data_IF_866906147378
#
_entry.id   IF_866906147378
#
_cell.length_a   1.000
_cell.length_b   1.000
_cell.length_c   1.000
_cell.angle_alpha   90.00
_cell.angle_beta   90.00
_cell.angle_gamma   90.00
#
_symmetry.space_group_name_H-M   'P 1'
#
loop_
_entity.id
_entity.type
_entity.pdbx_description
1 polymer ?
#
# COMPACT_ATOMS: atom_id res chain seq x y z
N UNK A 1 11.68 1.64 27.05
CA UNK A 1 10.98 2.57 25.86
C UNK A 1 9.83 1.07 25.64
N UNK A 2 8.71 1.96 25.12
CA UNK A 2 7.37 1.14 24.99
C UNK A 2 7.79 0.42 23.94
N UNK A 3 7.09 -0.87 23.48
CA UNK A 3 7.64 -2.16 22.46
C UNK A 3 6.05 -1.61 21.40
N UNK A 4 6.66 -0.80 20.58
CA UNK A 4 5.54 -0.14 19.84
C UNK A 4 6.02 -0.46 18.18
N UNK A 5 5.81 -0.77 17.30
CA UNK A 5 5.76 -1.35 16.49
C UNK A 5 6.22 -0.41 15.16
N UNK A 6 7.17 -0.86 14.21
CA UNK A 6 7.64 -0.21 13.01
C UNK A 6 7.12 0.92 12.55
N UNK A 7 7.24 1.87 11.70
CA UNK A 7 6.50 2.67 10.90
C UNK A 7 6.06 1.88 9.55
N UNK A 8 4.59 1.89 9.47
CA UNK A 8 4.15 0.92 8.24
C UNK A 8 2.40 1.28 8.56
N UNK A 9 1.91 0.46 7.25
CA UNK A 9 0.90 -0.09 7.31
C UNK A 9 0.32 -1.38 8.08
N UNK A 10 -0.85 -0.51 8.86
CA UNK A 10 -1.31 -1.79 9.68
C UNK A 10 -3.19 -1.76 9.56
N UNK A 11 -3.63 -2.69 9.47
CA UNK A 11 -4.92 -3.44 10.18
C UNK A 11 -5.15 -3.31 11.52
N UNK A 12 -6.78 -2.83 11.61
CA UNK A 12 -6.35 -2.91 13.45
C UNK A 12 -7.21 -4.23 13.56
N UNK A 13 -7.18 -4.64 14.53
CA UNK A 13 -8.43 -6.04 14.84
C UNK A 13 -8.98 -5.64 15.94
N UNK A 14 -8.41 -4.61 16.75
CA UNK A 14 -9.42 -4.47 17.58
C UNK A 14 -9.71 -2.96 17.88
N UNK A 15 -11.03 -2.50 18.62
CA UNK A 15 -11.05 -1.29 18.75
C UNK A 15 -9.21 -0.31 19.38
N UNK A 16 -9.24 0.82 19.41
CA UNK A 16 -8.09 1.72 19.86
C UNK A 16 -8.93 2.10 21.37
N UNK A 17 -8.46 2.01 22.83
CA UNK A 17 -9.27 2.04 23.53
C UNK A 17 -9.13 3.84 23.90
N UNK A 18 -10.49 4.63 23.96
CA UNK A 18 -10.15 6.08 24.15
C UNK A 18 -10.59 6.62 22.99
N UNK A 19 -10.21 6.09 21.65
CA UNK A 19 -10.64 6.30 20.28
C UNK A 19 -11.21 5.41 18.71
N UNK A 20 -12.42 4.94 20.03
CA UNK A 20 -12.73 3.70 19.46
C UNK A 20 -13.63 4.45 18.29
N UNK A 21 -13.97 5.68 17.90
CA UNK A 21 -14.78 6.18 16.71
C UNK A 21 -13.69 6.38 15.48
N UNK A 22 -12.88 6.46 15.81
CA UNK A 22 -11.83 7.32 15.10
C UNK A 22 -10.99 5.92 14.51
N UNK A 23 -10.87 4.86 15.53
CA UNK A 23 -9.85 3.73 15.31
C UNK A 23 -10.75 2.44 15.44
N UNK A 24 -12.01 2.32 15.44
CA UNK A 24 -12.89 0.78 14.91
C UNK A 24 -12.54 -0.77 14.54
N UNK A 25 -12.44 -1.80 15.25
CA UNK A 25 -11.69 -3.16 14.51
C UNK A 25 -12.45 -3.19 12.90
N UNK A 26 -11.32 -3.54 12.28
CA UNK A 26 -10.89 -4.01 10.59
C UNK A 26 -10.63 -2.64 9.68
N UNK A 27 -10.47 -1.85 10.24
CA UNK A 27 -9.98 -0.18 9.62
C UNK A 27 -8.25 -0.49 9.21
N UNK A 28 -7.94 0.87 8.21
CA UNK A 28 -6.70 0.82 7.91
C UNK A 28 -5.89 1.90 8.55
N UNK A 29 -4.72 1.68 8.67
CA UNK A 29 -4.06 2.67 9.85
C UNK A 29 -2.20 2.58 8.93
N UNK A 30 -1.95 3.89 9.54
CA UNK A 30 -0.57 3.98 9.02
C UNK A 30 -0.10 4.37 10.46
N UNK A 31 0.84 3.68 10.82
CA UNK A 31 1.84 4.08 12.19
C UNK A 31 3.03 4.51 11.63
N UNK A 32 3.64 6.08 12.54
CA UNK A 32 4.34 6.50 11.95
C UNK A 32 5.10 7.23 13.42
N UNK A 33 6.12 7.85 13.14
CA UNK A 33 7.18 8.60 13.81
C UNK A 33 7.05 10.18 13.84
N UNK A 34 6.83 10.56 14.41
CA UNK A 34 7.47 12.42 14.47
C UNK A 34 8.76 12.42 14.64
N UNK A 35 9.23 13.66 14.04
CA UNK A 35 10.78 14.15 13.96
C UNK A 35 10.73 14.46 15.28
N UNK A 36 10.24 14.56 16.49
CA UNK A 36 10.63 14.16 17.91
C UNK A 36 10.94 12.64 18.33
N UNK A 37 10.28 11.79 17.86
CA UNK A 37 10.52 10.39 17.64
C UNK A 37 9.32 9.90 18.58
N UNK A 38 8.14 10.79 18.55
CA UNK A 38 6.63 10.20 19.08
C UNK A 38 6.03 9.09 18.00
N UNK A 39 5.57 8.17 18.40
CA UNK A 39 4.69 7.24 17.33
C UNK A 39 3.02 7.82 17.95
N UNK A 40 2.92 7.47 16.23
CA UNK A 40 1.75 7.89 16.20
C UNK A 40 0.89 6.86 15.06
N UNK A 41 -0.87 6.95 15.21
CA UNK A 41 -1.44 6.65 14.41
C UNK A 41 -1.84 7.43 13.69
N UNK A 42 -2.88 6.83 12.47
CA UNK A 42 -3.59 8.03 11.39
C UNK A 42 -4.60 7.00 10.37
N UNK A 43 -5.29 7.37 10.09
CA UNK A 43 -6.65 6.88 9.08
C UNK A 43 -5.86 7.75 7.82
N UNK A 44 -6.22 7.16 6.94
CA UNK A 44 -6.16 7.67 5.38
C UNK A 44 -6.83 8.43 5.36
N UNK A 45 -6.43 9.82 4.41
CA UNK A 45 -7.14 11.04 4.46
C UNK A 45 -7.97 11.18 3.09
N UNK A 46 -6.81 10.93 2.00
CA UNK A 46 -7.02 11.11 -0.06
C UNK A 46 -6.40 10.20 -0.08
N UNK A 47 -6.57 9.48 -1.13
CA UNK A 47 -6.38 8.46 -2.37
C UNK A 47 -6.05 9.41 -3.28
N UNK A 48 -4.78 9.05 -3.72
CA UNK A 48 -4.45 9.70 -5.40
C UNK A 48 -3.30 8.57 -5.88
N UNK A 49 -4.18 8.28 -7.09
CA UNK A 49 -3.20 7.40 -7.95
C UNK A 49 -2.80 6.04 -7.25
N UNK A 50 -3.91 5.52 -6.07
CA UNK A 50 -4.25 4.38 -6.31
C UNK A 50 -3.44 4.33 -4.93
N UNK A 51 -3.26 5.23 -3.76
CA UNK A 51 -2.23 5.48 -2.66
C UNK A 51 -2.87 6.54 -1.74
N UNK A 52 -2.67 5.92 -0.34
CA UNK A 52 -3.01 6.78 0.34
C UNK A 52 -2.16 7.84 0.81
N UNK A 53 -3.05 9.23 1.08
CA UNK A 53 -2.28 9.88 2.02
C UNK A 53 -2.86 10.32 3.27
N UNK A 54 -1.54 10.34 4.04
CA UNK A 54 -1.74 10.68 4.83
C UNK A 54 -2.13 11.73 5.88
N UNK A 55 -2.84 12.47 6.85
CA UNK A 55 -2.78 14.14 7.59
C UNK A 55 -3.22 13.97 8.59
N UNK A 56 -2.66 15.24 9.27
CA UNK A 56 -3.11 15.64 10.75
C UNK A 56 -4.79 15.45 10.67
N UNK A 57 -5.18 15.16 11.94
CA UNK A 57 -4.61 15.07 13.28
C UNK A 57 -4.64 13.74 13.32
N UNK A 58 -2.78 13.36 13.76
CA UNK A 58 -2.44 12.11 14.11
C UNK A 58 -3.05 11.79 15.65
N UNK A 59 -3.18 10.44 16.23
CA UNK A 59 -3.08 10.34 17.41
C UNK A 59 -1.48 9.52 18.02
N UNK A 60 -1.82 9.94 18.89
CA UNK A 60 -0.24 9.66 19.78
C UNK A 60 -0.59 7.81 20.04
N UNK A 61 0.77 7.18 19.86
CA UNK A 61 0.14 6.22 19.94
C UNK A 61 0.75 5.71 21.53
N UNK A 62 -0.17 5.25 22.48
CA UNK A 62 0.49 5.26 23.91
C UNK A 62 0.28 3.73 24.60
N UNK A 63 -0.52 2.74 23.35
CA UNK A 63 -0.89 1.87 24.24
C UNK A 63 -0.17 0.94 23.66
N UNK A 64 1.07 -0.31 23.82
CA UNK A 64 1.97 -1.24 23.38
C UNK A 64 0.88 -2.10 23.19
N UNK A 65 -0.02 -2.72 24.25
CA UNK A 65 -0.94 -3.74 24.38
C UNK A 65 -2.05 -3.66 23.04
N UNK A 66 -2.38 -2.74 22.75
CA UNK A 66 -3.32 -2.47 21.44
C UNK A 66 -2.38 -2.52 20.07
N UNK A 67 -1.12 -1.99 20.28
CA UNK A 67 -0.50 -1.65 19.13
C UNK A 67 0.30 -3.20 18.47
N UNK A 68 0.39 -3.87 19.80
CA UNK A 68 0.54 -5.73 19.82
C UNK A 68 -0.88 -6.14 18.81
N UNK A 69 -1.61 -6.15 18.54
CA UNK A 69 -2.79 -6.72 18.19
C UNK A 69 -3.14 -6.14 16.50
N UNK A 70 -1.85 -5.01 16.29
CA UNK A 70 -2.34 -4.37 14.65
C UNK A 70 -1.73 -5.43 13.98
N UNK A 71 -2.77 -5.85 12.69
CA UNK A 71 -2.03 -6.60 11.64
C UNK A 71 -1.44 -5.82 10.48
N UNK A 72 0.14 -6.21 10.56
CA UNK A 72 1.20 -5.49 9.45
C UNK A 72 0.71 -6.02 7.86
N UNK A 73 0.82 -4.60 7.28
CA UNK A 73 -0.01 -4.91 5.88
C UNK A 73 1.24 -4.20 5.13
N UNK A 74 1.80 -5.47 3.74
CA UNK A 74 2.63 -4.92 2.98
C UNK A 74 2.54 -3.56 2.30
N UNK A 75 3.71 -2.96 2.04
CA UNK A 75 3.80 -1.37 1.68
C UNK A 75 2.82 -1.75 0.62
N UNK A 76 1.95 -0.20 0.31
CA UNK A 76 1.53 0.21 -0.82
C UNK A 76 2.73 0.37 -2.22
N UNK A 77 3.02 0.02 -3.09
CA UNK A 77 3.47 -0.17 -4.61
C UNK A 77 3.34 -1.00 -5.03
N UNK A 78 4.66 -1.28 -6.09
CA UNK A 78 4.78 -2.25 -7.32
C UNK A 78 4.96 -3.66 -6.84
N UNK A 79 4.80 -4.77 -7.19
CA UNK A 79 4.57 -6.14 -7.30
C UNK A 79 4.34 -6.98 -8.07
N UNK A 80 4.45 -8.56 -8.12
CA UNK A 80 4.63 -9.07 -9.41
C UNK A 80 3.82 -10.17 -8.56
N UNK A 81 2.58 -10.95 -9.39
CA UNK A 81 1.44 -11.94 -9.25
C UNK A 81 2.52 -13.12 -9.16
N UNK A 82 2.28 -14.10 -8.13
CA UNK A 82 2.92 -15.39 -7.68
C UNK A 82 2.19 -16.70 -8.64
N UNK A 83 0.99 -16.29 -8.98
CA UNK A 83 0.05 -17.82 -9.88
C UNK A 83 -0.83 -16.24 -10.64
N UNK A 84 -1.35 -17.19 -11.63
CA UNK A 84 -2.99 -16.77 -12.33
C UNK A 84 -4.07 -16.54 -11.28
N UNK A 85 -4.33 -15.27 -11.93
CA UNK A 85 -5.32 -14.89 -11.21
C UNK A 85 -7.00 -14.78 -12.48
N UNK A 86 -7.72 -15.43 -12.12
CA UNK A 86 -9.43 -15.29 -13.20
C UNK A 86 -9.61 -14.59 -12.91
N UNK A 87 -10.54 -14.72 -13.84
CA UNK A 87 -11.89 -13.09 -13.22
C UNK A 87 -13.01 -14.27 -13.56
N UNK A 88 -14.50 -13.73 -12.97
CA UNK A 88 -15.22 -13.84 -13.51
C UNK A 88 -16.16 -13.52 -14.35
N UNK A 89 -16.65 -14.28 -15.86
CA UNK A 89 -17.16 -13.52 -16.61
C UNK A 89 -15.79 -13.68 -17.67
N UNK A 90 -14.51 -14.44 -17.67
CA UNK A 90 -13.43 -14.80 -18.57
C UNK A 90 -12.43 -13.88 -18.43
N UNK A 91 -10.77 -13.99 -18.94
CA UNK A 91 -9.91 -13.26 -18.88
C UNK A 91 -8.99 -13.79 -17.47
N UNK A 92 -7.92 -13.30 -17.90
CA UNK A 92 -7.10 -14.10 -16.72
C UNK A 92 -5.76 -12.70 -16.87
N UNK A 93 -5.19 -12.50 -15.36
CA UNK A 93 -3.85 -12.22 -15.35
C UNK A 93 -3.04 -13.48 -15.09
N UNK A 94 -1.69 -12.96 -16.02
CA UNK A 94 -0.74 -14.17 -16.01
C UNK A 94 0.06 -13.88 -14.71
N UNK A 95 0.55 -15.18 -14.35
CA UNK A 95 1.99 -15.35 -13.47
C UNK A 95 2.56 -14.09 -13.85
N UNK A 96 3.13 -13.35 -13.15
CA UNK A 96 4.42 -12.27 -12.75
C UNK A 96 3.77 -11.29 -13.31
N UNK A 97 2.98 -10.93 -13.94
CA UNK A 97 1.99 -9.96 -14.08
C UNK A 97 2.56 -8.59 -13.09
N UNK A 98 2.80 -7.37 -13.97
CA UNK A 98 3.23 -6.39 -12.86
C UNK A 98 2.06 -5.70 -12.47
N UNK A 99 1.96 -5.49 -10.94
CA UNK A 99 0.41 -4.85 -10.27
C UNK A 99 1.14 -3.69 -9.80
N UNK A 100 0.07 -2.96 -9.35
CA UNK A 100 0.20 -1.50 -8.23
C UNK A 100 -0.79 -2.60 -7.03
N UNK A 101 -0.02 -2.61 -5.42
CA UNK A 101 -1.06 -2.87 -4.85
C UNK A 101 -1.46 -1.70 -3.90
N UNK A 102 -2.97 -1.16 -3.86
CA UNK A 102 -3.59 -0.21 -3.05
C UNK A 102 -4.21 -0.88 -1.97
N UNK A 103 -4.84 -0.59 -0.95
CA UNK A 103 -5.81 -0.62 0.01
C UNK A 103 -7.30 0.08 -0.14
N UNK A 104 -8.31 -0.55 0.10
CA UNK A 104 -9.58 0.47 0.78
C UNK A 104 -9.06 0.86 2.58
N UNK A 105 -10.33 1.58 2.61
CA UNK A 105 -10.43 2.17 4.07
C UNK A 105 -10.22 0.80 4.94
N UNK A 106 -10.86 -0.09 4.59
CA UNK A 106 -10.75 -1.39 5.52
C UNK A 106 -9.16 -2.60 6.11
N UNK A 107 -8.32 -1.70 4.82
CA UNK A 107 -7.12 -2.27 4.58
C UNK A 107 -7.13 -3.78 3.86
N UNK A 108 -8.14 -4.09 2.78
CA UNK A 108 -8.29 -4.98 2.14
C UNK A 108 -7.28 -4.57 1.01
N UNK A 109 -6.60 -5.94 0.56
CA UNK A 109 -5.73 -4.77 -0.79
C UNK A 109 -6.66 -5.23 -2.13
N UNK A 110 -6.15 -4.22 -2.74
CA UNK A 110 -6.65 -3.78 -4.13
C UNK A 110 -5.06 -4.11 -5.08
N UNK A 111 -5.28 -4.57 -6.04
CA UNK A 111 -4.57 -4.67 -7.58
C UNK A 111 -4.67 -3.75 -8.63
N UNK A 112 -4.04 -3.63 -9.20
CA UNK A 112 -4.36 -2.84 -10.26
C UNK A 112 -3.25 -2.91 -11.26
N UNK A 113 -3.15 -3.48 -12.66
CA UNK A 113 -2.74 -4.19 -12.98
C UNK A 113 -1.76 -2.96 -13.99
N UNK A 114 -0.92 -3.38 -14.57
CA UNK A 114 0.26 -2.57 -15.37
C UNK A 114 0.04 -3.06 -16.93
N UNK A 115 -0.74 -2.07 -17.84
CA UNK A 115 -1.04 -1.97 -18.91
C UNK A 115 -0.19 -1.34 -19.72
N UNK A 116 0.05 -2.15 -21.24
CA UNK A 116 0.93 -1.34 -22.25
C UNK A 116 0.68 -0.92 -23.23
N UNK A 117 0.04 0.19 -23.85
CA UNK A 117 -0.85 0.96 -25.29
C UNK A 117 0.45 0.14 -26.04
N UNK A 118 -0.45 -0.40 -27.59
CA UNK A 118 0.18 -1.32 -28.40
C UNK A 118 0.32 0.05 -29.53
N UNK A 119 -0.06 1.33 -29.30
CA UNK A 119 -0.37 1.80 -30.12
C UNK A 119 1.25 2.76 -31.10
N UNK A 120 2.30 2.31 -29.96
CA UNK A 120 3.75 3.16 -30.55
C UNK A 120 3.78 4.35 -30.17
N UNK A 121 2.85 5.06 -29.45
CA UNK A 121 3.42 6.58 -29.41
C UNK A 121 4.41 6.87 -27.95
N UNK A 122 4.33 6.20 -27.11
CA UNK A 122 4.70 6.14 -25.99
C UNK A 122 4.97 4.78 -24.98
N UNK A 123 6.64 4.63 -25.07
CA UNK A 123 6.98 3.56 -23.63
C UNK A 123 6.70 3.48 -22.76
N UNK A 124 5.23 3.63 -22.46
CA UNK A 124 5.02 4.10 -20.65
C UNK A 124 3.98 2.82 -20.79
N UNK A 125 4.17 2.54 -19.10
CA UNK A 125 3.18 1.39 -18.40
C UNK A 125 2.23 2.51 -17.85
N UNK A 126 1.19 2.24 -18.17
CA UNK A 126 -0.20 2.89 -16.93
C UNK A 126 -0.81 1.71 -16.21
N UNK A 127 -1.53 1.81 -14.78
CA UNK A 127 -1.80 1.36 -14.63
C UNK A 127 -3.14 1.25 -14.19
N UNK A 128 -3.97 0.09 -14.20
CA UNK A 128 -5.60 0.90 -14.21
C UNK A 128 -6.12 1.26 -13.16
N UNK A 129 -6.94 2.38 -13.48
CA UNK A 129 -7.90 3.17 -12.04
C UNK A 129 -9.19 2.16 -11.58
N UNK A 130 -9.59 0.63 -12.34
CA UNK A 130 -10.63 -0.55 -12.00
C UNK A 130 -9.43 -1.43 -11.35
N UNK A 131 -9.49 -1.74 -10.02
CA UNK A 131 -8.85 -2.60 -9.12
C UNK A 131 -9.58 -3.61 -8.67
N UNK A 132 -8.86 -4.46 -8.34
CA UNK A 132 -9.24 -6.28 -8.29
C UNK A 132 -9.12 -5.83 -6.35
N UNK A 133 -9.97 -6.43 -6.03
CA UNK A 133 -10.07 -6.41 -4.32
C UNK A 133 -9.69 -8.23 -4.35
N UNK A 134 -8.47 -8.34 -3.42
CA UNK A 134 -7.98 -9.52 -3.59
C UNK A 134 -7.95 -10.11 -1.76
N UNK A 135 -7.92 -11.30 -1.53
CA UNK A 135 -7.63 -12.15 -0.13
C UNK A 135 -6.95 -11.89 0.06
N UNK A 136 -6.48 -12.00 1.79
CA UNK A 136 -5.29 -11.51 2.88
C UNK A 136 -4.12 -13.16 2.28
N UNK A 137 -4.72 -13.65 1.77
CA UNK A 137 -3.69 -15.38 1.18
C UNK A 137 -2.78 -14.95 0.26
N UNK A 138 -3.63 -14.14 -1.18
CA UNK A 138 -3.12 -13.57 -2.16
C UNK A 138 -2.14 -12.25 -1.55
N UNK A 139 -2.53 -11.76 -0.99
CA UNK A 139 -1.86 -10.21 -0.35
C UNK A 139 -0.53 -10.61 0.14
N UNK A 140 -0.75 -11.70 0.87
CA UNK A 140 0.38 -12.60 1.45
C UNK A 140 1.95 -12.87 0.82
N UNK A 141 1.23 -13.09 -0.38
CA UNK A 141 2.27 -14.07 -1.67
C UNK A 141 2.87 -12.88 -2.19
N UNK A 142 2.59 -12.04 -2.48
CA UNK A 142 2.75 -10.67 -3.56
C UNK A 142 4.82 -11.08 -3.58
N UNK A 143 5.30 -10.88 -4.41
CA UNK A 143 6.56 -10.37 -4.42
C UNK A 143 6.85 -9.21 -5.12
N UNK A 144 7.95 -8.15 -3.96
CA UNK A 144 7.94 -7.04 -4.70
C UNK A 144 8.46 -6.81 -5.48
N UNK A 145 7.98 -5.85 -6.41
CA UNK A 145 8.98 -5.64 -7.87
C UNK A 145 9.48 -4.33 -8.21
N UNK A 146 10.88 -3.71 -7.45
CA UNK A 146 11.04 -2.78 -8.07
C UNK A 146 11.02 -1.88 -9.07
N UNK A 147 10.25 -0.60 -9.26
CA UNK A 147 10.21 0.16 -10.08
C UNK A 147 11.22 1.46 -9.64
N UNK A 148 12.06 1.87 -10.01
CA UNK A 148 12.90 2.92 -9.94
C UNK A 148 12.32 4.46 -10.72
N UNK A 149 12.30 5.19 -9.72
CA UNK A 149 11.52 6.63 -9.88
C UNK A 149 12.57 6.94 -10.69
N UNK A 150 11.97 7.96 -11.90
CA UNK A 150 12.77 9.08 -12.89
C UNK A 150 12.80 9.79 -11.68
N UNK A 151 13.92 10.23 -11.22
CA UNK A 151 13.55 12.01 -10.56
C UNK A 151 13.53 12.59 -12.17
N UNK A 152 12.72 13.62 -11.86
CA UNK A 152 12.89 14.59 -13.22
C UNK A 152 14.14 15.49 -13.80
N UNK A 153 14.21 15.29 -15.39
CA UNK A 153 15.52 15.56 -15.58
C UNK A 153 16.93 16.16 -15.07
N UNK A 154 17.59 14.55 -14.67
CA UNK A 154 19.46 14.89 -14.25
C UNK A 154 19.68 14.42 -16.07
N UNK A 155 20.17 15.74 -16.64
CA UNK A 155 20.45 15.37 -18.02
C UNK A 155 21.49 14.42 -18.24
N UNK A 156 21.10 13.44 -19.24
CA UNK A 156 21.95 11.92 -19.04
C UNK A 156 23.48 12.42 -19.05
N UNK A 157 24.31 11.76 -18.07
CA UNK A 157 25.55 11.45 -18.17
C UNK A 157 26.01 11.55 -19.01
N UNK A 158 26.83 12.15 -20.01
CA UNK A 158 27.29 11.48 -21.10
C UNK A 158 28.18 10.42 -20.82
N UNK A 159 27.94 9.41 -21.48
CA UNK A 159 28.86 8.24 -21.33
C UNK A 159 29.19 8.11 -22.66
N UNK A 160 30.42 8.64 -23.06
CA UNK A 160 30.60 8.50 -24.30
C UNK A 160 32.28 9.27 -24.52
N UNK A 161 33.46 7.92 -23.62
CA UNK A 161 34.50 8.13 -24.33
C UNK A 161 35.29 7.14 -23.50
#
# INVERSE_FOLDING_TARGET
MLDLPDAGLYRTTQPLPGHEDAFPAGVLVYVGQSESGVKFVVRPADNRRNRWFWRDPTTPLRSPTWAKTLKALPSEGFYTLPEPVNFDGGGRWLKNALVELGYNDKGQGILFVGEWKEDGTENVLSFSDRGLLIEDSLLARLTWAPILPVRGNAAPANLNS
#
